data_IF_168112991406
#
_entry.id   IF_168112991406
#
_cell.length_a   1.000
_cell.length_b   1.000
_cell.length_c   1.000
_cell.angle_alpha   90.00
_cell.angle_beta   90.00
_cell.angle_gamma   90.00
#
_symmetry.space_group_name_H-M   'P 1'
#
loop_
_entity.id
_entity.type
_entity.pdbx_description
1 polymer ?
#
# COMPACT_ATOMS: atom_id res chain seq x y z
N UNK A 1 -15.01 -1.79 -1.34
CA UNK A 1 -15.63 -2.01 -2.90
C UNK A 1 -17.20 -2.48 -1.79
N UNK A 2 -17.93 -1.82 -1.89
CA UNK A 2 -19.33 -2.93 -1.04
C UNK A 2 -20.02 -3.17 -2.68
N UNK A 3 -20.66 -4.90 -2.28
CA UNK A 3 -21.17 -5.53 -2.58
C UNK A 3 -22.53 -6.28 -2.53
N UNK A 4 -23.55 -7.07 -3.16
CA UNK A 4 -24.51 -7.81 -2.53
C UNK A 4 -24.16 -9.15 -2.29
N UNK A 5 -24.29 -9.87 -1.60
CA UNK A 5 -23.63 -11.20 -1.03
C UNK A 5 -24.77 -11.95 -2.43
N UNK A 6 -25.93 -11.43 -2.27
CA UNK A 6 -26.71 -12.61 -3.35
C UNK A 6 -26.14 -12.69 -5.05
N UNK A 7 -25.61 -11.11 -5.51
CA UNK A 7 -25.16 -11.39 -6.72
C UNK A 7 -23.73 -10.63 -7.04
N UNK A 8 -22.80 -11.10 -6.27
CA UNK A 8 -21.36 -10.41 -6.23
C UNK A 8 -20.48 -10.31 -7.26
N UNK A 9 -20.40 -11.60 -7.74
CA UNK A 9 -19.72 -11.51 -9.25
C UNK A 9 -19.70 -10.53 -10.33
N UNK A 10 -20.99 -10.10 -10.77
CA UNK A 10 -21.04 -9.16 -11.78
C UNK A 10 -20.97 -8.09 -11.09
N UNK A 11 -21.61 -7.24 -10.64
CA UNK A 11 -20.72 -5.97 -10.02
C UNK A 11 -19.46 -6.01 -9.31
N UNK A 12 -18.83 -7.03 -9.11
CA UNK A 12 -17.08 -6.88 -8.50
C UNK A 12 -16.78 -6.97 -9.85
N UNK A 13 -16.92 -7.26 -11.04
CA UNK A 13 -16.27 -7.57 -12.61
C UNK A 13 -16.60 -6.53 -12.84
N UNK A 14 -17.21 -6.13 -12.97
CA UNK A 14 -17.85 -4.14 -13.62
C UNK A 14 -16.84 -3.42 -12.80
N UNK A 15 -16.64 -3.08 -11.34
CA UNK A 15 -16.08 -2.39 -10.36
C UNK A 15 -14.75 -2.30 -10.96
N UNK A 16 -14.41 -3.54 -10.89
CA UNK A 16 -12.91 -4.18 -10.84
C UNK A 16 -12.39 -3.28 -12.79
N UNK A 17 -13.33 -3.58 -13.25
CA UNK A 17 -12.70 -3.30 -14.73
C UNK A 17 -12.25 -1.63 -14.95
N UNK A 18 -13.70 -1.36 -14.65
CA UNK A 18 -13.51 0.54 -14.32
C UNK A 18 -12.29 1.00 -14.06
N UNK A 19 -12.14 0.88 -12.74
CA UNK A 19 -11.18 1.64 -11.61
C UNK A 19 -10.21 0.54 -12.58
N UNK A 20 -9.68 -0.57 -12.53
CA UNK A 20 -8.54 -1.02 -13.78
C UNK A 20 -8.11 -0.03 -15.13
N UNK A 21 -9.26 0.19 -15.73
CA UNK A 21 -9.46 1.32 -16.76
C UNK A 21 -8.93 2.86 -16.43
N UNK A 22 -9.36 2.54 -15.10
CA UNK A 22 -8.31 4.42 -14.88
C UNK A 22 -7.04 4.16 -13.95
N UNK A 23 -6.18 3.00 -14.37
CA UNK A 23 -5.15 3.07 -13.45
C UNK A 23 -4.85 2.30 -12.43
N UNK A 24 -6.01 2.33 -11.38
CA UNK A 24 -6.20 1.66 -10.35
C UNK A 24 -5.71 -0.08 -10.70
N UNK A 25 -4.69 -0.37 -9.50
CA UNK A 25 -4.23 -1.32 -8.96
C UNK A 25 -4.96 -2.37 -8.10
N UNK A 26 -5.72 -2.72 -8.02
CA UNK A 26 -6.36 -3.44 -6.26
C UNK A 26 -5.86 -4.22 -5.97
N UNK A 27 -5.30 -4.52 -4.93
CA UNK A 27 -4.89 -5.83 -3.85
C UNK A 27 -3.69 -6.10 -4.52
N UNK A 28 -3.23 -5.62 -5.95
CA UNK A 28 -1.57 -5.84 -6.23
C UNK A 28 -0.49 -5.11 -6.04
N UNK A 29 0.64 -6.15 -6.04
CA UNK A 29 2.04 -5.11 -5.87
C UNK A 29 2.48 -4.63 -7.08
N UNK A 30 3.36 -3.70 -7.31
CA UNK A 30 4.10 -3.56 -8.55
C UNK A 30 5.00 -4.11 -8.89
N UNK A 31 5.04 -4.06 -10.19
CA UNK A 31 5.63 -5.75 -11.10
C UNK A 31 7.27 -5.71 -10.72
N UNK A 32 7.29 -6.31 -10.64
CA UNK A 32 9.31 -6.53 -10.28
C UNK A 32 9.44 -6.83 -11.76
N UNK A 33 9.39 -6.02 -12.89
CA UNK A 33 10.35 -6.08 -14.04
C UNK A 33 11.17 -4.65 -13.97
N UNK A 34 12.31 -5.26 -14.50
CA UNK A 34 13.17 -3.74 -14.77
C UNK A 34 13.30 -3.47 -15.94
N UNK A 35 12.77 -2.31 -16.23
CA UNK A 35 12.37 -2.04 -17.65
C UNK A 35 13.92 -0.53 -18.13
N UNK A 36 14.28 -0.86 -19.13
CA UNK A 36 15.37 0.68 -19.47
C UNK A 36 15.49 0.63 -21.11
N UNK A 37 14.75 1.68 -21.12
CA UNK A 37 14.98 2.82 -22.46
C UNK A 37 15.92 2.64 -22.79
N UNK A 38 16.60 2.01 -24.05
CA UNK A 38 17.77 2.37 -25.16
C UNK A 38 17.91 3.34 -26.31
N UNK A 39 18.99 3.98 -26.33
CA UNK A 39 19.18 4.38 -27.78
C UNK A 39 18.90 3.33 -28.89
N UNK A 40 19.63 2.37 -29.08
CA UNK A 40 20.01 1.55 -29.85
C UNK A 40 20.41 0.20 -29.47
N UNK A 41 20.38 -0.96 -30.37
CA UNK A 41 19.91 -2.27 -30.21
C UNK A 41 19.03 -2.97 -30.18
N UNK A 42 18.08 -2.92 -30.25
CA UNK A 42 16.68 -3.39 -30.57
C UNK A 42 16.34 -4.09 -28.57
N UNK A 43 14.99 -4.85 -28.75
CA UNK A 43 14.59 -5.05 -27.70
C UNK A 43 15.08 -6.14 -27.32
N UNK A 44 15.95 -6.44 -26.11
CA UNK A 44 16.56 -7.45 -25.57
C UNK A 44 15.21 -7.70 -24.14
N UNK A 45 15.24 -9.17 -24.17
CA UNK A 45 14.46 -9.73 -23.29
C UNK A 45 15.17 -10.80 -22.27
N UNK A 46 15.06 -10.48 -21.40
CA UNK A 46 15.94 -11.50 -20.12
C UNK A 46 15.18 -12.05 -19.42
N UNK A 47 14.43 -13.67 -18.91
CA UNK A 47 14.09 -14.13 -18.45
C UNK A 47 14.81 -14.74 -17.05
N UNK A 48 14.15 -14.37 -15.48
CA UNK A 48 15.17 -15.31 -14.64
C UNK A 48 14.35 -17.00 -14.63
N UNK A 49 12.54 -16.76 -14.93
CA UNK A 49 12.11 -17.30 -14.76
C UNK A 49 11.73 -17.89 -15.79
N UNK A 50 11.00 -19.35 -16.30
CA UNK A 50 10.47 -19.77 -17.32
C UNK A 50 8.86 -18.54 -17.69
N UNK A 51 8.63 -17.76 -18.73
CA UNK A 51 7.68 -17.67 -19.25
C UNK A 51 6.28 -18.03 -19.26
N UNK A 52 5.13 -18.12 -19.15
CA UNK A 52 3.86 -18.64 -19.99
C UNK A 52 3.13 -18.40 -21.18
N UNK A 53 3.35 -16.80 -20.53
CA UNK A 53 2.51 -15.56 -21.69
C UNK A 53 3.92 -14.76 -22.69
N UNK A 54 4.64 -14.26 -21.73
CA UNK A 54 5.35 -13.58 -22.18
C UNK A 54 6.92 -13.95 -23.24
N UNK A 55 6.46 -13.97 -24.52
CA UNK A 55 7.72 -14.17 -25.19
C UNK A 55 8.31 -12.91 -26.11
N UNK A 56 9.35 -13.41 -26.98
CA UNK A 56 10.18 -12.01 -27.48
C UNK A 56 9.52 -11.19 -28.21
N UNK A 57 8.87 -11.71 -29.10
CA UNK A 57 7.79 -11.52 -30.36
C UNK A 57 6.64 -10.75 -29.42
N UNK A 58 5.85 -11.20 -28.38
CA UNK A 58 4.90 -10.46 -28.29
C UNK A 58 5.08 -9.26 -27.31
N UNK A 59 6.31 -9.09 -26.33
CA UNK A 59 7.03 -8.03 -25.88
C UNK A 59 7.38 -7.09 -26.74
N UNK A 60 7.97 -7.10 -28.15
CA UNK A 60 8.45 -6.56 -29.05
C UNK A 60 6.91 -5.58 -30.11
N UNK A 61 5.57 -6.54 -29.81
CA UNK A 61 4.58 -6.15 -29.91
C UNK A 61 3.97 -5.01 -29.41
N UNK A 62 3.81 -5.34 -28.07
CA UNK A 62 3.79 -4.50 -27.05
C UNK A 62 4.82 -3.06 -26.69
N UNK A 63 6.03 -3.78 -27.11
CA UNK A 63 6.69 -2.25 -26.78
C UNK A 63 6.48 -1.42 -28.25
N UNK A 64 6.53 -1.87 -29.43
CA UNK A 64 6.13 -1.16 -31.02
C UNK A 64 4.70 -0.39 -31.00
N UNK A 65 3.96 -0.81 -30.14
CA UNK A 65 2.39 0.30 -29.70
C UNK A 65 3.07 1.27 -29.13
N UNK A 66 3.62 1.28 -28.44
CA UNK A 66 3.97 2.23 -27.42
C UNK A 66 5.62 3.14 -28.35
N UNK A 67 5.76 2.83 -28.97
CA UNK A 67 6.92 3.47 -30.20
C UNK A 67 7.92 3.44 -29.54
N UNK A 68 8.19 2.02 -28.93
CA UNK A 68 9.56 2.31 -28.15
C UNK A 68 10.54 0.85 -28.88
N UNK A 69 11.40 1.33 -29.20
CA UNK A 69 12.42 0.00 -30.02
C UNK A 69 13.67 -0.39 -29.66
N UNK A 70 13.57 0.17 -29.03
CA UNK A 70 15.47 -0.08 -28.11
C UNK A 70 14.76 0.11 -26.55
N UNK A 71 14.92 -1.32 -25.84
CA UNK A 71 14.80 -1.50 -24.61
C UNK A 71 15.48 -2.87 -24.09
N UNK A 72 15.70 -3.01 -22.86
CA UNK A 72 16.26 -4.14 -21.86
C UNK A 72 15.27 -4.29 -20.94
N UNK A 73 14.76 -5.27 -21.12
CA UNK A 73 13.24 -6.19 -19.81
C UNK A 73 14.35 -7.41 -19.42
N UNK A 74 13.65 -7.01 -17.99
CA UNK A 74 14.42 -8.18 -17.27
C UNK A 74 12.74 -8.88 -16.63
N UNK A 75 12.52 -9.84 -16.80
CA UNK A 75 11.94 -10.34 -16.09
C UNK A 75 11.85 -11.12 -14.88
N UNK A 76 11.86 -10.81 -13.02
CA UNK A 76 12.10 -11.59 -12.39
C UNK A 76 11.09 -12.76 -12.01
N UNK A 77 9.69 -12.57 -12.45
CA UNK A 77 8.80 -13.84 -11.61
C UNK A 77 7.80 -13.99 -13.34
N UNK A 78 7.14 -14.48 -13.57
CA UNK A 78 5.98 -15.50 -14.75
C UNK A 78 5.14 -13.73 -14.63
N UNK A 79 5.25 -13.13 -15.62
CA UNK A 79 4.87 -11.84 -15.98
C UNK A 79 3.66 -11.94 -17.35
N UNK A 80 2.57 -10.98 -17.06
CA UNK A 80 1.81 -11.11 -17.93
C UNK A 80 2.02 -9.74 -18.73
N UNK A 81 1.13 -9.50 -19.72
CA UNK A 81 1.41 -8.45 -20.85
C UNK A 81 0.96 -7.48 -20.42
N UNK A 82 -0.19 -7.47 -19.27
CA UNK A 82 -0.88 -6.46 -18.43
C UNK A 82 0.29 -5.78 -17.26
N UNK A 83 1.45 -6.72 -16.66
CA UNK A 83 2.12 -6.18 -15.73
C UNK A 83 3.49 -5.39 -16.64
N UNK A 84 3.67 -6.00 -17.91
CA UNK A 84 4.77 -5.12 -18.64
C UNK A 84 4.18 -3.68 -19.12
N UNK A 85 3.04 -3.80 -19.31
CA UNK A 85 2.00 -2.55 -19.74
C UNK A 85 2.53 -1.61 -18.69
N UNK A 86 1.58 -1.96 -17.56
CA UNK A 86 1.96 -1.20 -15.94
C UNK A 86 3.18 -0.74 -15.77
N UNK A 87 4.09 -1.60 -15.83
CA UNK A 87 5.66 -0.75 -15.91
C UNK A 87 6.05 0.30 -16.71
N UNK A 88 5.68 -0.25 -17.75
CA UNK A 88 5.84 1.24 -19.17
C UNK A 88 5.26 2.34 -19.22
N UNK A 89 3.94 2.34 -18.46
CA UNK A 89 3.65 3.59 -18.60
C UNK A 89 3.40 4.13 -17.31
N UNK A 90 3.67 3.47 -16.12
CA UNK A 90 4.15 3.81 -14.80
C UNK A 90 3.67 5.33 -14.48
N UNK A 91 2.17 5.31 -14.14
CA UNK A 91 1.37 6.41 -13.70
C UNK A 91 0.10 5.11 -13.19
N UNK A 92 0.49 4.10 -13.04
CA UNK A 92 -0.55 2.98 -12.08
C UNK A 92 -0.21 3.19 -10.32
N UNK A 93 -1.39 3.16 -9.93
CA UNK A 93 -1.64 3.51 -8.67
C UNK A 93 -2.03 2.09 -7.59
N UNK A 94 -1.48 1.41 -7.17
CA UNK A 94 -1.46 0.05 -6.25
C UNK A 94 -2.07 0.51 -4.78
N UNK A 95 -3.48 0.07 -4.81
CA UNK A 95 -3.95 0.44 -3.54
C UNK A 95 -4.48 -0.90 -3.14
N UNK A 96 -4.58 -1.39 -1.78
CA UNK A 96 -5.38 -2.08 -1.17
C UNK A 96 -6.92 -1.85 -0.94
N UNK A 97 -7.89 -2.77 -1.16
CA UNK A 97 -8.80 -2.80 -1.33
C UNK A 97 -9.92 -4.31 -0.52
N UNK A 98 -10.50 -3.63 0.42
CA UNK A 98 -11.62 -4.50 0.83
C UNK A 98 -13.10 -4.93 0.43
N UNK A 99 -13.14 -6.08 -0.07
CA UNK A 99 -14.74 -6.53 -0.61
C UNK A 99 -15.87 -6.65 0.21
N UNK A 100 -16.57 -5.75 0.87
CA UNK A 100 -17.72 -5.53 1.59
C UNK A 100 -19.23 -5.76 1.05
N UNK A 101 -19.29 -7.43 1.44
CA UNK A 101 -20.37 -8.02 1.14
C UNK A 101 -21.64 -7.81 2.21
N UNK A 102 -22.40 -7.15 1.27
CA UNK A 102 -23.21 -6.65 2.65
C UNK A 102 -24.74 -7.87 2.38
N UNK A 103 -25.94 -7.65 3.16
CA UNK A 103 -26.91 -8.37 3.37
C UNK A 103 -26.78 -9.97 3.60
N UNK A 104 -25.86 -10.03 4.93
CA UNK A 104 -25.40 -11.59 4.80
C UNK A 104 -26.72 -12.07 6.17
N UNK A 105 -27.50 -11.59 6.05
CA UNK A 105 -28.96 -11.64 6.55
C UNK A 105 -30.14 -12.69 5.55
N UNK A 106 -29.56 -13.32 4.58
CA UNK A 106 -30.24 -13.46 3.11
C UNK A 106 -29.29 -15.18 3.08
N UNK A 107 -28.71 -15.13 3.57
CA UNK A 107 -27.36 -16.19 3.77
C UNK A 107 -27.77 -17.17 4.93
N UNK A 108 -27.30 -18.40 4.33
CA UNK A 108 -27.15 -19.36 5.85
C UNK A 108 -25.56 -19.71 6.28
N UNK A 109 -25.48 -20.05 7.73
CA UNK A 109 -24.31 -19.82 8.05
C UNK A 109 -23.11 -20.94 7.23
N UNK A 110 -23.22 -22.34 6.87
CA UNK A 110 -22.63 -22.68 5.80
C UNK A 110 -21.97 -21.99 4.94
N UNK A 111 -22.61 -21.02 4.08
CA UNK A 111 -22.46 -19.88 2.98
C UNK A 111 -21.65 -18.96 3.38
N UNK A 112 -21.89 -18.60 5.06
CA UNK A 112 -20.97 -17.39 5.41
C UNK A 112 -19.61 -18.06 5.54
N UNK A 113 -19.20 -19.45 6.36
CA UNK A 113 -18.15 -19.81 6.22
C UNK A 113 -17.50 -20.10 5.16
N UNK A 114 -17.83 -20.30 3.74
CA UNK A 114 -16.99 -20.43 2.37
C UNK A 114 -16.75 -18.72 2.30
N UNK A 115 -17.44 -17.81 2.31
CA UNK A 115 -17.29 -16.22 2.19
C UNK A 115 -16.15 -15.58 2.99
N UNK A 116 -15.65 -16.55 4.43
CA UNK A 116 -14.62 -16.19 5.28
C UNK A 116 -13.29 -16.66 4.51
N UNK A 117 -13.26 -17.60 3.74
CA UNK A 117 -12.22 -18.40 3.22
C UNK A 117 -11.73 -17.20 1.86
N UNK A 118 -12.22 -16.49 1.66
CA UNK A 118 -12.25 -14.90 0.43
C UNK A 118 -11.15 -14.00 0.91
N UNK A 119 -10.35 -13.89 0.38
CA UNK A 119 -8.95 -12.82 0.56
C UNK A 119 -9.99 -11.76 0.57
N UNK A 120 -9.59 -10.36 1.46
CA UNK A 120 -9.89 -9.70 1.41
C UNK A 120 -11.72 -8.94 1.68
N UNK A 121 -11.87 -9.94 2.10
CA UNK A 121 -13.48 -10.32 2.08
C UNK A 121 -13.93 -9.86 3.66
N UNK A 122 -14.49 -9.22 3.89
CA UNK A 122 -15.66 -9.07 5.32
C UNK A 122 -17.57 -8.95 4.75
N UNK A 123 -17.95 -10.40 5.41
CA UNK A 123 -19.12 -10.87 5.43
C UNK A 123 -19.98 -9.29 6.20
N UNK A 124 -21.56 -8.54 6.26
CA UNK A 124 -21.33 -7.53 6.68
C UNK A 124 -22.91 -7.44 6.46
N UNK A 125 -24.03 -6.76 7.86
CA UNK A 125 -25.37 -6.81 7.47
C UNK A 125 -25.47 -5.62 8.00
N UNK A 126 -25.87 -4.49 6.93
CA UNK A 126 -26.33 -3.14 6.97
C UNK A 126 -26.98 -2.75 8.29
N UNK A 127 -27.99 -3.80 7.98
CA UNK A 127 -29.18 -3.54 8.74
C UNK A 127 -29.14 -3.92 10.32
N UNK A 128 -28.39 -5.15 10.62
CA UNK A 128 -28.39 -5.53 11.82
C UNK A 128 -26.99 -5.10 12.25
N UNK A 129 -26.43 -4.41 12.02
CA UNK A 129 -24.92 -3.72 12.27
C UNK A 129 -23.82 -4.74 12.64
N UNK A 130 -24.01 -6.04 11.68
CA UNK A 130 -23.11 -7.20 11.95
C UNK A 130 -21.86 -7.13 11.10
N UNK A 131 -20.90 -7.40 11.86
CA UNK A 131 -19.15 -7.94 11.77
C UNK A 131 -19.02 -6.14 11.35
N UNK A 132 -19.36 -5.09 11.91
CA UNK A 132 -18.76 -3.85 11.79
C UNK A 132 -17.55 -3.61 12.48
N UNK A 133 -17.11 -4.39 13.51
CA UNK A 133 -15.95 -4.56 14.43
C UNK A 133 -14.70 -4.93 13.75
N UNK A 134 -15.42 -6.25 12.68
CA UNK A 134 -14.41 -6.98 11.87
C UNK A 134 -13.68 -6.58 11.01
N UNK A 135 -14.93 -5.22 10.46
CA UNK A 135 -14.54 -4.25 8.88
C UNK A 135 -13.92 -3.03 9.13
N UNK A 136 -13.75 -2.68 11.08
CA UNK A 136 -13.09 -1.78 11.55
C UNK A 136 -11.94 -2.04 11.60
N UNK A 137 -11.57 -3.43 12.26
CA UNK A 137 -10.18 -3.95 12.23
C UNK A 137 -9.72 -4.30 10.76
N UNK A 138 -9.88 -4.89 10.10
CA UNK A 138 -9.10 -5.22 8.76
C UNK A 138 -9.23 -3.49 8.12
N UNK A 139 -10.14 -2.64 8.29
CA UNK A 139 -9.76 -0.88 7.57
C UNK A 139 -8.38 -0.73 8.41
N UNK A 140 -8.08 -0.88 9.69
CA UNK A 140 -7.20 -0.26 10.54
C UNK A 140 -5.72 -1.33 9.50
N UNK A 141 -5.71 -2.24 9.44
CA UNK A 141 -4.68 -3.78 9.47
C UNK A 141 -4.35 -2.30 8.00
N UNK A 142 -5.34 -2.34 7.39
CA UNK A 142 -5.10 -2.08 5.37
C UNK A 142 -4.33 -1.03 5.64
N UNK A 143 -4.68 0.03 5.99
CA UNK A 143 -4.65 1.82 6.18
C UNK A 143 -3.13 1.68 6.56
N UNK A 144 -2.60 0.58 7.18
CA UNK A 144 -0.95 0.79 7.43
C UNK A 144 -0.64 1.98 8.44
N UNK A 145 -1.11 2.38 9.13
CA UNK A 145 -1.32 3.85 9.90
C UNK A 145 -0.26 3.01 11.08
N UNK A 146 0.65 4.66 11.13
CA UNK A 146 1.90 4.44 12.67
C UNK A 146 1.44 5.71 13.41
N UNK A 147 1.01 5.77 14.78
CA UNK A 147 0.81 6.34 16.01
C UNK A 147 1.51 6.77 16.20
N UNK A 148 1.99 8.36 16.91
CA UNK A 148 3.55 8.44 17.13
C UNK A 148 2.88 9.86 18.30
N UNK A 149 3.53 9.31 19.08
CA UNK A 149 2.73 10.42 20.65
C UNK A 149 3.76 11.46 21.02
N UNK A 150 3.52 12.68 20.98
CA UNK A 150 4.12 13.76 21.51
C UNK A 150 4.76 13.99 22.73
N UNK A 151 5.57 14.20 23.50
CA UNK A 151 6.10 14.50 24.38
C UNK A 151 6.83 15.65 24.23
N UNK A 152 6.30 16.37 25.66
CA UNK A 152 6.60 18.02 25.81
C UNK A 152 7.50 17.90 26.19
N UNK A 153 9.12 18.56 26.70
CA UNK A 153 10.25 18.63 27.79
C UNK A 153 9.26 18.60 29.33
N UNK A 154 9.41 17.76 29.92
CA UNK A 154 8.85 18.34 31.25
C UNK A 154 7.65 17.82 31.26
N UNK A 155 6.99 17.71 30.66
CA UNK A 155 5.64 17.07 30.63
C UNK A 155 5.72 15.53 29.95
N UNK A 156 4.58 14.59 30.99
CA UNK A 156 4.23 13.56 30.34
C UNK A 156 3.72 13.55 28.80
N UNK A 157 3.80 11.88 28.34
CA UNK A 157 3.61 12.05 26.82
C UNK A 157 2.13 12.12 26.93
N UNK A 158 2.08 12.78 25.69
CA UNK A 158 0.07 13.05 25.35
C UNK A 158 -0.63 11.53 24.56
N UNK A 159 -1.04 11.48 25.15
CA UNK A 159 -1.80 9.41 24.80
C UNK A 159 -3.23 9.81 23.86
N UNK A 160 -4.04 11.07 24.26
CA UNK A 160 -5.35 11.19 23.30
C UNK A 160 -5.32 11.88 21.87
N UNK A 161 -4.03 12.38 21.53
CA UNK A 161 -3.99 12.83 20.58
C UNK A 161 -3.06 12.89 19.74
N UNK A 162 -2.22 11.42 19.18
CA UNK A 162 -1.52 10.95 18.60
C UNK A 162 -1.23 11.63 17.05
N UNK A 163 0.37 11.92 16.38
CA UNK A 163 0.07 12.51 15.33
C UNK A 163 0.46 10.63 14.05
N UNK A 164 -0.69 10.60 12.94
CA UNK A 164 -0.98 9.54 12.30
C UNK A 164 -0.33 9.79 11.41
N UNK A 165 1.10 8.71 11.17
CA UNK A 165 1.47 9.11 9.61
C UNK A 165 1.21 7.60 8.96
N UNK A 166 1.74 7.39 7.11
CA UNK A 166 1.66 6.33 6.90
C UNK A 166 3.04 5.65 6.67
N UNK A 167 2.33 4.15 7.23
CA UNK A 167 4.17 3.41 6.95
C UNK A 167 4.78 3.07 6.11
N UNK A 168 4.65 4.16 4.89
CA UNK A 168 6.11 4.10 3.79
C UNK A 168 6.63 5.59 4.33
N UNK A 169 6.11 6.97 5.15
CA UNK A 169 6.87 7.66 5.22
C UNK A 169 6.32 7.78 7.26
N UNK A 170 7.06 7.05 7.78
CA UNK A 170 7.44 7.04 9.37
C UNK A 170 8.45 8.00 9.61
N UNK A 171 9.55 8.29 8.63
CA UNK A 171 10.43 9.21 9.61
C UNK A 171 10.26 10.23 10.65
N UNK A 172 11.15 10.62 11.40
CA UNK A 172 11.00 12.05 12.13
C UNK A 172 10.93 13.19 11.34
N UNK A 173 11.65 13.00 10.22
CA UNK A 173 11.21 13.85 9.08
C UNK A 173 9.90 14.41 9.03
N UNK A 174 9.08 13.04 8.32
CA UNK A 174 7.93 13.37 8.25
C UNK A 174 7.27 13.72 9.51
N UNK A 175 7.45 13.00 10.44
CA UNK A 175 7.05 13.75 11.79
C UNK A 175 6.48 15.17 11.98
N UNK A 176 7.76 15.89 12.20
CA UNK A 176 8.14 17.04 11.90
C UNK A 176 7.59 18.10 11.33
N UNK A 177 7.23 17.41 9.49
CA UNK A 177 6.59 17.87 9.05
C UNK A 177 5.01 17.90 9.26
N UNK A 178 4.48 16.93 9.63
CA UNK A 178 3.49 16.39 9.80
C UNK A 178 2.68 17.42 11.20
N UNK A 179 3.62 17.87 12.18
CA UNK A 179 3.42 18.56 13.43
C UNK A 179 3.30 20.11 12.44
N UNK A 180 4.61 21.00 11.79
CA UNK A 180 4.67 22.10 11.29
C UNK A 180 5.76 21.71 10.40
N UNK A 181 5.90 22.57 9.35
CA UNK A 181 6.67 22.58 8.10
C UNK A 181 8.22 23.66 8.52
N UNK A 182 7.98 24.19 9.69
CA UNK A 182 9.04 24.96 10.39
C UNK A 182 9.66 23.95 10.84
N UNK A 183 9.81 23.24 11.42
CA UNK A 183 10.26 22.30 12.91
C UNK A 183 11.49 21.21 12.47
N UNK A 184 11.52 20.94 11.15
CA UNK A 184 12.07 19.78 10.58
C UNK A 184 13.38 20.88 10.24
N UNK A 185 13.20 22.60 9.87
CA UNK A 185 14.81 23.34 9.52
C UNK A 185 15.33 23.66 11.12
N UNK A 186 14.33 23.79 12.10
CA UNK A 186 15.02 23.84 13.58
C UNK A 186 15.52 22.57 14.33
N UNK A 187 15.78 21.42 13.65
CA UNK A 187 15.59 20.18 14.02
C UNK A 187 17.20 20.08 15.04
N UNK A 188 17.14 20.09 15.75
CA UNK A 188 18.86 19.38 16.51
C UNK A 188 18.85 17.76 17.04
N UNK A 189 18.32 17.48 17.23
CA UNK A 189 17.75 15.73 17.40
C UNK A 189 16.19 15.39 17.97
N UNK A 190 15.99 14.12 18.46
CA UNK A 190 15.17 13.75 18.88
C UNK A 190 15.21 12.48 20.11
N UNK A 191 14.77 12.75 21.14
CA UNK A 191 14.62 12.01 22.22
C UNK A 191 13.32 11.03 21.53
N UNK A 192 13.74 9.62 21.46
CA UNK A 192 12.43 8.52 21.54
C UNK A 192 12.13 7.68 22.14
N UNK A 193 11.12 7.19 22.46
CA UNK A 193 10.60 5.82 23.82
C UNK A 193 9.92 4.90 23.00
N UNK A 194 10.50 3.78 22.78
CA UNK A 194 9.61 2.69 21.71
C UNK A 194 10.45 1.84 21.21
N UNK A 195 9.18 0.85 20.59
CA UNK A 195 10.17 -0.19 19.95
C UNK A 195 10.99 0.45 18.79
N UNK A 196 11.14 1.53 18.19
CA UNK A 196 12.42 2.03 17.35
C UNK A 196 13.59 2.10 17.46
N UNK A 197 13.68 2.21 18.84
CA UNK A 197 14.95 2.26 19.59
C UNK A 197 15.62 1.05 20.44
N UNK A 198 16.57 1.16 20.49
CA UNK A 198 17.38 -0.20 21.42
C UNK A 198 17.60 0.62 23.12
N UNK A 199 17.41 1.67 23.10
CA UNK A 199 17.78 2.01 24.73
C UNK A 199 17.11 3.30 24.62
N UNK A 200 15.82 3.31 25.76
CA UNK A 200 15.36 4.16 26.54
C UNK A 200 15.57 5.02 27.44
N UNK A 201 15.33 6.82 27.27
CA UNK A 201 15.29 6.79 25.80
C UNK A 201 16.60 6.86 24.64
N UNK A 202 16.05 6.70 23.52
CA UNK A 202 17.79 6.96 22.57
C UNK A 202 17.45 8.24 21.96
N UNK A 203 18.67 8.84 21.77
CA UNK A 203 18.62 10.12 20.88
C UNK A 203 18.97 9.39 19.42
N UNK A 204 18.28 10.45 18.28
CA UNK A 204 18.19 9.83 17.47
C UNK A 204 18.37 11.35 16.42
N UNK A 205 18.58 11.35 14.77
CA UNK A 205 18.76 11.84 13.94
C UNK A 205 17.27 12.17 12.85
N UNK A 206 17.55 13.11 11.92
CA UNK A 206 15.73 13.30 11.53
C UNK A 206 15.75 12.19 10.60
N UNK A 207 16.33 11.66 10.08
CA UNK A 207 16.59 10.24 9.14
C UNK A 207 15.69 8.80 9.90
N UNK A 208 15.86 8.70 11.16
CA UNK A 208 15.49 7.61 11.79
C UNK A 208 14.08 7.21 11.69
N UNK A 209 13.67 6.10 11.52
CA UNK A 209 12.46 5.49 11.12
C UNK A 209 11.57 5.10 12.66
N UNK A 210 10.64 5.78 12.73
CA UNK A 210 9.86 5.58 14.04
C UNK A 210 8.78 4.39 13.67
N UNK A 211 8.72 3.51 14.64
CA UNK A 211 7.35 2.37 15.18
C UNK A 211 5.94 3.05 15.38
N UNK A 212 5.41 2.16 15.15
CA UNK A 212 3.69 2.23 16.28
C UNK A 212 4.21 2.56 17.49
N UNK A 213 3.10 3.24 18.17
CA UNK A 213 3.03 4.06 19.49
C UNK A 213 4.50 4.43 19.93
N UNK A 214 5.47 4.91 18.97
CA UNK A 214 6.50 5.55 19.81
C UNK A 214 6.37 7.16 20.37
N UNK A 215 7.06 7.23 21.40
CA UNK A 215 6.69 8.74 21.63
C UNK A 215 8.34 9.03 21.88
N UNK A 216 8.35 10.60 20.86
CA UNK A 216 8.86 11.82 20.85
C UNK A 216 8.75 12.65 21.26
N UNK A 217 10.04 13.28 21.49
CA UNK A 217 10.32 14.45 22.06
C UNK A 217 11.54 15.46 21.20
N UNK A 218 10.87 16.11 20.24
CA UNK A 218 11.99 16.98 19.45
C UNK A 218 12.49 18.14 20.53
N UNK A 219 13.90 17.86 20.36
CA UNK A 219 14.78 19.42 20.39
C UNK A 219 15.45 19.73 19.26
N UNK A 220 15.09 21.41 19.29
CA UNK A 220 15.60 22.33 18.74
C UNK A 220 16.79 23.01 18.61
N UNK A 221 17.51 23.16 17.64
CA UNK A 221 18.69 23.68 17.86
C UNK A 221 18.35 25.58 18.25
N UNK A 222 19.31 25.57 19.31
CA UNK A 222 19.46 27.05 20.00
C UNK A 222 20.07 28.04 19.29
#
# INVERSE_FOLDING_TARGET
MVLDVLKPLTHKKLLEHELEGFGLRLNKQPPNISFRKKDKGGVNLNATVAQSELDLDTVKTILGEYKIHNADITLKYDATADDLIDVIEGNRIYIPCIYLLNKIDQISIEELDVIYKIPHCVPISAHHHWNFDDWLEMMWQYLQLVRIYTKPKGQLPDYSSPIVLHHEHTSVESFCNKLHRTIAKEFKYALVWGSSVKHQPQKVGIDHILNDEDVVQIVKKV
#
